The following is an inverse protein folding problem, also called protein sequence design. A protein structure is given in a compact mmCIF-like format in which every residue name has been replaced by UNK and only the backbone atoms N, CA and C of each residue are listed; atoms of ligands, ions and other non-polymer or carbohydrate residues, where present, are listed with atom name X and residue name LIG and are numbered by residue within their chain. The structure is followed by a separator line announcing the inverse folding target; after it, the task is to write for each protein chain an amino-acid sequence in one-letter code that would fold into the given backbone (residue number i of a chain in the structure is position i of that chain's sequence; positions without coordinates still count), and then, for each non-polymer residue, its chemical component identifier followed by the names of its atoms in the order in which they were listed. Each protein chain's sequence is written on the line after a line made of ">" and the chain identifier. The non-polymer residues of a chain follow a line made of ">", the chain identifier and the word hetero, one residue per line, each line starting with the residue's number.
data_IF_029258871458
#
_entry.id   IF_029258871458
#
_cell.length_a   1.000
_cell.length_b   1.000
_cell.length_c   1.000
_cell.angle_alpha   90.00
_cell.angle_beta   90.00
_cell.angle_gamma   90.00
#
_symmetry.space_group_name_H-M   'P 1'
#
loop_
_entity.id
_entity.type
_entity.pdbx_description
1 polymer ?
#
# COMPACT_ATOMS: atom_id res chain seq x y z
N UNK A 1 -18.42 -16.47 -1.10
CA UNK A 1 -18.39 -14.99 -1.27
C UNK A 1 -18.90 -13.87 -0.05
N UNK A 2 -18.04 -13.69 0.65
CA UNK A 2 -17.92 -12.87 2.16
C UNK A 2 -18.96 -11.46 1.12
N UNK A 3 -20.14 -11.38 1.49
CA UNK A 3 -21.13 -10.17 1.35
C UNK A 3 -20.57 -8.94 2.53
N UNK A 4 -19.87 -7.80 2.40
CA UNK A 4 -20.16 -6.84 2.96
C UNK A 4 -20.75 -5.44 1.78
N UNK A 5 -21.82 -5.40 2.08
CA UNK A 5 -22.59 -4.33 1.22
C UNK A 5 -23.61 -4.89 0.02
N UNK A 6 -23.69 -6.00 -0.32
CA UNK A 6 -24.18 -6.15 -1.79
C UNK A 6 -23.25 -6.26 -2.77
N UNK A 7 -22.19 -5.65 -2.47
CA UNK A 7 -21.37 -5.66 -3.84
C UNK A 7 -20.28 -6.94 -4.21
N UNK A 8 -20.17 -7.60 -5.06
CA UNK A 8 -19.32 -8.15 -5.83
C UNK A 8 -17.65 -7.90 -5.44
N UNK A 9 -17.40 -7.81 -3.99
CA UNK A 9 -15.81 -7.84 -3.43
C UNK A 9 -14.85 -8.36 -4.36
N UNK A 10 -14.46 -8.07 -5.21
CA UNK A 10 -13.07 -9.27 -5.88
C UNK A 10 -12.62 -10.15 -4.98
N UNK A 11 -11.81 -11.39 -5.07
CA UNK A 11 -11.26 -11.90 -3.90
C UNK A 11 -10.31 -11.26 -3.89
N UNK A 12 -9.85 -10.47 -4.83
CA UNK A 12 -8.39 -9.26 -4.33
C UNK A 12 -8.32 -8.15 -3.01
N UNK A 13 -9.61 -8.24 -3.25
CA UNK A 13 -10.13 -6.94 -2.26
C UNK A 13 -9.66 -7.07 -0.47
N UNK A 14 -9.72 -8.09 0.15
CA UNK A 14 -9.25 -8.45 1.58
C UNK A 14 -7.90 -8.87 1.21
N UNK A 15 -7.35 -9.18 0.75
CA UNK A 15 -6.17 -9.30 -0.17
C UNK A 15 -4.99 -7.80 0.15
N UNK A 16 -5.49 -7.00 -0.67
CA UNK A 16 -5.22 -5.83 -1.15
C UNK A 16 -5.38 -5.10 0.18
N UNK A 17 -5.95 -4.57 0.73
CA UNK A 17 -6.33 -4.03 2.01
C UNK A 17 -5.59 -4.87 3.28
N UNK A 18 -5.44 -5.89 3.21
CA UNK A 18 -3.98 -6.61 4.11
C UNK A 18 -2.49 -6.26 3.38
N UNK A 19 -2.22 -5.91 2.60
CA UNK A 19 -1.13 -5.71 1.83
C UNK A 19 -1.35 -4.12 1.96
N UNK A 20 -2.06 -2.98 1.82
CA UNK A 20 -2.20 -2.38 2.07
C UNK A 20 -2.11 -1.64 3.48
N UNK A 21 -2.41 -2.12 4.25
CA UNK A 21 -2.59 -2.38 5.85
C UNK A 21 -1.21 -2.15 6.63
N UNK A 22 -0.55 -3.66 5.61
CA UNK A 22 0.94 -3.86 5.85
C UNK A 22 1.66 -2.84 5.76
N UNK A 23 1.97 -2.10 4.70
CA UNK A 23 2.99 -1.26 3.93
C UNK A 23 2.23 0.09 5.03
N UNK A 24 0.92 0.04 5.33
CA UNK A 24 1.11 1.83 6.37
C UNK A 24 1.78 1.20 7.66
N UNK A 25 1.72 0.22 8.19
CA UNK A 25 2.31 -0.55 9.68
C UNK A 25 3.43 -0.14 9.69
N UNK A 26 4.18 -1.04 8.75
CA UNK A 26 5.75 -1.00 8.11
C UNK A 26 5.98 0.61 8.60
N UNK A 27 5.31 1.46 7.59
CA UNK A 27 6.08 3.29 7.23
C UNK A 27 6.17 3.74 8.70
N UNK A 28 4.59 3.62 9.86
CA UNK A 28 4.73 3.78 10.98
C UNK A 28 6.09 3.34 12.04
N UNK A 29 5.85 1.55 11.59
CA UNK A 29 7.17 1.34 12.43
C UNK A 29 8.20 2.29 12.00
N UNK A 30 8.99 2.36 10.68
CA UNK A 30 9.78 3.11 10.44
C UNK A 30 10.09 4.21 10.77
N UNK A 31 8.89 4.96 10.66
CA UNK A 31 8.94 6.57 11.30
C UNK A 31 9.10 6.41 12.90
N UNK A 32 8.42 5.46 13.91
CA UNK A 32 8.52 5.09 15.10
C UNK A 32 9.99 4.87 15.56
N UNK A 33 10.67 3.73 14.80
CA UNK A 33 12.42 3.88 15.13
C UNK A 33 13.01 4.72 14.69
N UNK A 34 13.01 5.29 13.24
CA UNK A 34 13.50 6.46 13.11
C UNK A 34 13.77 7.99 14.26
N UNK A 35 12.37 7.83 14.53
CA UNK A 35 12.14 8.92 16.02
C UNK A 35 12.71 8.67 17.20
N UNK A 36 12.75 7.31 17.59
CA UNK A 36 13.52 6.93 18.31
C UNK A 36 14.64 6.70 18.65
N UNK A 37 15.63 6.98 17.21
CA UNK A 37 16.99 7.12 17.20
C UNK A 37 17.37 8.78 16.98
N UNK A 38 16.39 9.64 17.18
CA UNK A 38 16.60 11.24 17.03
C UNK A 38 16.86 11.28 15.82
N UNK A 39 16.42 10.60 14.57
CA UNK A 39 16.74 11.21 13.41
C UNK A 39 15.61 12.40 12.87
N UNK A 40 16.23 13.78 12.48
CA UNK A 40 15.74 14.85 12.14
C UNK A 40 14.60 14.64 10.66
N UNK A 41 14.86 13.45 9.98
CA UNK A 41 14.18 13.36 9.08
C UNK A 41 13.39 11.79 9.10
N UNK A 42 13.17 11.85 10.30
CA UNK A 42 11.65 10.75 10.11
C UNK A 42 10.53 10.75 9.76
N UNK A 43 10.49 11.82 9.55
CA UNK A 43 8.87 11.92 8.79
C UNK A 43 9.59 11.39 6.97
N UNK A 44 10.60 11.81 6.64
CA UNK A 44 10.76 11.52 5.37
C UNK A 44 10.99 10.10 5.10
N UNK A 45 11.61 9.29 6.14
CA UNK A 45 11.57 7.70 6.17
C UNK A 45 10.21 7.42 5.81
N UNK A 46 9.11 8.13 6.79
CA UNK A 46 8.02 7.05 6.85
C UNK A 46 7.23 7.29 5.32
N UNK A 47 7.79 8.70 4.99
CA UNK A 47 6.95 9.27 4.08
C UNK A 47 7.34 8.30 2.37
N UNK A 48 8.96 8.21 2.18
CA UNK A 48 10.06 7.61 1.57
C UNK A 48 9.08 6.08 1.44
N UNK A 49 9.20 5.59 2.58
CA UNK A 49 8.65 4.18 2.37
C UNK A 49 7.09 3.64 1.47
N UNK A 50 6.11 4.53 2.42
CA UNK A 50 4.86 4.37 1.23
C UNK A 50 5.44 5.14 -0.14
N UNK A 51 5.44 6.32 -0.52
CA UNK A 51 6.08 6.51 -1.75
C UNK A 51 6.81 5.25 -2.93
N UNK A 52 7.77 4.47 -2.05
CA UNK A 52 8.45 4.17 -3.02
C UNK A 52 7.89 2.69 -2.75
N UNK A 53 6.72 2.30 -1.95
CA UNK A 53 6.29 0.89 -2.20
C UNK A 53 4.82 1.26 -2.91
N UNK A 54 4.19 2.02 -2.59
CA UNK A 54 2.81 2.73 -3.37
C UNK A 54 3.16 3.23 -4.77
N UNK A 55 3.55 3.92 -4.69
CA UNK A 55 3.89 4.84 -6.62
C UNK A 55 3.97 4.11 -7.84
N UNK A 56 4.87 3.33 -7.45
CA UNK A 56 5.30 1.68 -8.40
C UNK A 56 4.50 1.12 -8.94
N UNK A 57 3.16 0.40 -8.01
CA UNK A 57 2.32 -0.47 -7.91
C UNK A 57 1.35 0.38 -8.83
N UNK A 58 0.58 1.84 -8.33
CA UNK A 58 0.12 3.02 -8.87
C UNK A 58 0.00 3.26 -10.67
N UNK A 59 1.29 3.21 -10.71
CA UNK A 59 1.98 3.60 -11.54
C UNK A 59 1.37 2.33 -12.75
N UNK A 60 2.14 0.91 -12.19
CA UNK A 60 1.84 0.12 -13.47
C UNK A 60 0.29 -0.37 -13.38
N UNK A 61 -0.77 0.01 -12.53
CA UNK A 61 -2.00 -0.13 -12.48
C UNK A 61 -2.48 0.56 -13.57
N UNK A 62 -2.20 2.08 -13.17
CA UNK A 62 -2.43 2.57 -14.20
C UNK A 62 -2.35 2.76 -15.52
N UNK A 63 -0.91 2.44 -15.64
CA UNK A 63 -0.77 2.37 -17.31
C UNK A 63 -1.41 0.69 -18.27
N UNK A 64 -1.69 -0.55 -17.19
CA UNK A 64 -2.45 -1.41 -17.68
C UNK A 64 -4.16 -1.47 -16.81
N UNK A 65 -4.84 0.18 -17.00
CA UNK A 65 -5.90 -0.07 -16.47
C UNK A 65 -6.74 -0.50 -17.78
N UNK A 66 -6.35 -0.34 -18.65
CA UNK A 66 -7.35 -0.22 -19.81
C UNK A 66 -6.65 -2.33 -20.47
N UNK A 67 -5.32 -2.43 -20.24
CA UNK A 67 -5.27 -3.80 -20.65
C UNK A 67 -6.03 -5.31 -19.56
N UNK A 68 -6.86 -5.62 -20.49
CA UNK A 68 -7.48 -6.67 -20.17
C UNK A 68 -6.31 -7.70 -19.85
N UNK A 69 -6.83 -8.76 -19.17
CA UNK A 69 -5.84 -10.08 -19.08
C UNK A 69 -5.59 -10.41 -20.29
N UNK A 70 -4.36 -10.48 -20.91
CA UNK A 70 -3.77 -11.14 -21.95
C UNK A 70 -4.36 -12.73 -21.72
N UNK A 71 -4.88 -13.14 -22.82
CA UNK A 71 -5.39 -14.51 -23.31
C UNK A 71 -4.43 -15.72 -23.37
#
# INVERSE_FOLDING_TARGET
>A
MPLLSGVPLPWSLPLTLVIYGVVVAAAAWIYRDARARGNRYAIAWGVATLVFTIVPVLAYMYLHRDAGPTR
#
